data_IF_038949786131
#
_entry.id   IF_038949786131
#
_cell.length_a   1.000
_cell.length_b   1.000
_cell.length_c   1.000
_cell.angle_alpha   90.00
_cell.angle_beta   90.00
_cell.angle_gamma   90.00
#
_symmetry.space_group_name_H-M   'P 1'
#
loop_
_entity.id
_entity.type
_entity.pdbx_description
1 polymer ?
#
# COMPACT_ATOMS: atom_id res chain seq x y z
N UNK A 1 -0.79 3.36 -2.06
CA UNK A 1 -0.03 3.40 -0.64
C UNK A 1 1.74 3.88 -1.23
N UNK A 2 2.54 3.42 -0.13
CA UNK A 2 4.02 3.64 -0.42
C UNK A 2 4.50 2.88 -1.71
N UNK A 3 3.90 1.53 -1.61
CA UNK A 3 4.89 0.60 -2.39
C UNK A 3 6.25 0.45 -1.62
N UNK A 4 6.00 0.66 -0.48
CA UNK A 4 7.12 0.49 0.76
C UNK A 4 6.91 -0.67 1.86
N UNK A 5 7.13 -1.86 2.28
CA UNK A 5 7.05 -2.19 2.99
C UNK A 5 7.45 -2.07 4.69
N UNK A 6 6.96 -1.84 5.67
CA UNK A 6 7.65 -1.62 6.50
C UNK A 6 6.61 -2.73 7.81
N UNK A 7 7.43 -2.56 8.60
CA UNK A 7 7.31 -3.37 10.16
C UNK A 7 6.02 -2.72 10.56
N UNK A 8 4.64 -2.41 10.85
CA UNK A 8 3.64 -1.94 11.96
C UNK A 8 3.76 -2.55 13.40
N UNK A 9 4.01 -3.65 13.46
CA UNK A 9 3.42 -3.94 14.56
C UNK A 9 4.68 -5.16 15.22
N UNK A 10 5.30 -5.63 16.48
CA UNK A 10 6.17 -6.91 16.37
C UNK A 10 5.44 -7.35 18.12
N UNK A 11 5.30 -8.38 17.79
CA UNK A 11 5.04 -9.31 19.57
C UNK A 11 5.86 -9.93 19.47
N UNK A 12 6.50 -9.81 21.16
CA UNK A 12 7.66 -10.24 21.63
C UNK A 12 7.44 -10.86 23.01
N UNK A 13 7.28 -11.94 23.69
CA UNK A 13 7.00 -12.16 24.74
C UNK A 13 5.99 -10.93 25.51
N UNK A 14 4.69 -11.53 25.13
CA UNK A 14 3.05 -11.06 25.31
C UNK A 14 3.10 -9.79 25.15
N UNK A 15 3.91 -8.95 25.08
CA UNK A 15 3.93 -7.63 24.42
C UNK A 15 4.01 -7.42 22.97
N UNK A 16 2.79 -6.71 22.52
CA UNK A 16 2.38 -6.16 21.21
C UNK A 16 2.36 -4.91 21.40
N UNK A 17 3.38 -4.52 20.23
CA UNK A 17 3.57 -2.45 20.46
C UNK A 17 3.67 -2.71 18.69
N UNK A 18 3.14 -1.33 18.42
CA UNK A 18 3.49 -0.92 17.26
C UNK A 18 4.72 -0.18 17.47
N UNK A 19 5.54 -0.28 16.05
CA UNK A 19 7.09 0.02 15.74
C UNK A 19 7.07 1.31 14.72
N UNK A 20 5.75 1.93 14.41
CA UNK A 20 6.08 3.04 13.18
C UNK A 20 6.93 4.04 14.26
N UNK A 21 8.19 4.67 13.66
CA UNK A 21 9.14 5.87 14.28
C UNK A 21 9.88 5.57 15.60
N UNK A 22 10.67 5.77 15.55
CA UNK A 22 12.00 5.68 16.27
C UNK A 22 11.80 6.24 17.79
N UNK A 23 10.89 6.62 18.72
CA UNK A 23 10.28 7.04 19.57
C UNK A 23 9.66 5.76 20.10
N UNK A 24 8.86 4.96 19.36
CA UNK A 24 8.33 3.71 19.76
C UNK A 24 9.02 2.18 19.90
N UNK A 25 10.58 2.42 18.93
CA UNK A 25 10.99 1.24 18.92
C UNK A 25 12.32 1.69 20.30
N UNK A 26 12.50 2.94 20.88
CA UNK A 26 13.21 3.08 22.15
C UNK A 26 12.03 2.46 23.37
N UNK A 27 10.66 2.70 23.06
CA UNK A 27 10.21 1.41 23.81
C UNK A 27 9.90 0.62 23.66
N UNK A 28 10.47 0.18 22.91
CA UNK A 28 10.44 -1.79 22.64
C UNK A 28 11.66 -2.09 23.52
N UNK A 29 12.81 -1.40 23.19
CA UNK A 29 14.30 -1.84 23.80
C UNK A 29 13.89 -1.81 25.63
N UNK A 30 12.84 -0.97 25.52
CA UNK A 30 13.05 -0.95 27.41
C UNK A 30 12.14 -1.78 28.02
N UNK A 31 11.33 -2.22 27.73
CA UNK A 31 10.54 -3.44 27.68
C UNK A 31 11.25 -4.93 27.72
N UNK A 32 12.27 -5.45 27.07
CA UNK A 32 13.00 -6.29 25.87
C UNK A 32 14.45 -6.26 26.75
N UNK A 33 15.06 -7.50 27.65
CA UNK A 33 16.20 -8.01 27.79
C UNK A 33 17.00 -7.68 26.30
N UNK A 34 18.67 -6.63 26.84
CA UNK A 34 19.22 -6.74 25.64
C UNK A 34 19.90 -8.46 24.78
N UNK A 35 19.63 -9.51 25.86
CA UNK A 35 19.76 -10.81 25.61
C UNK A 35 18.72 -11.22 24.57
N UNK A 36 17.26 -10.83 24.44
CA UNK A 36 16.21 -11.09 23.98
C UNK A 36 16.29 -10.42 22.66
N UNK A 37 16.53 -9.59 22.72
CA UNK A 37 17.32 -8.25 21.73
C UNK A 37 18.00 -8.82 20.67
N UNK A 38 18.98 -9.33 21.49
CA UNK A 38 20.18 -9.67 20.82
C UNK A 38 19.79 -11.65 19.50
N UNK A 39 18.97 -11.78 20.39
CA UNK A 39 18.76 -13.39 19.58
C UNK A 39 17.27 -13.04 17.90
N UNK A 40 16.52 -11.70 18.45
CA UNK A 40 15.69 -11.45 17.90
C UNK A 40 16.48 -10.87 16.35
N UNK A 41 17.83 -9.92 16.35
CA UNK A 41 18.30 -9.34 15.62
C UNK A 41 19.24 -10.56 14.98
N UNK A 42 19.58 -11.10 15.23
CA UNK A 42 20.44 -12.14 14.76
C UNK A 42 20.01 -13.25 13.91
N UNK A 43 18.73 -13.31 14.55
CA UNK A 43 17.98 -14.06 13.73
C UNK A 43 17.10 -13.03 12.51
N UNK A 44 17.06 -11.78 12.75
CA UNK A 44 16.52 -11.08 11.18
C UNK A 44 17.84 -10.62 10.91
N UNK A 45 18.85 -10.64 10.48
CA UNK A 45 20.02 -10.45 10.15
C UNK A 45 20.74 -12.00 9.25
N UNK A 46 20.81 -13.30 9.90
CA UNK A 46 21.33 -13.95 9.54
C UNK A 46 20.10 -14.95 8.27
N UNK A 47 19.03 -14.71 9.12
CA UNK A 47 17.83 -15.31 8.13
C UNK A 47 17.01 -14.13 6.75
N UNK A 48 17.88 -13.44 6.46
CA UNK A 48 17.54 -12.54 5.55
C UNK A 48 17.73 -12.29 4.18
N UNK A 49 17.41 -12.89 3.06
CA UNK A 49 18.07 -12.67 1.91
C UNK A 49 18.44 -10.95 1.37
N UNK A 50 18.13 -10.41 2.00
CA UNK A 50 17.71 -9.10 1.29
C UNK A 50 19.20 -8.37 1.77
N UNK A 51 19.97 -7.76 1.22
CA UNK A 51 21.28 -6.59 1.10
C UNK A 51 21.05 -5.35 1.41
N UNK A 52 22.00 -4.74 1.92
CA UNK A 52 21.66 -3.27 1.98
C UNK A 52 23.30 -2.87 0.94
N UNK A 53 22.64 -2.39 -0.29
CA UNK A 53 23.85 -1.86 -1.09
C UNK A 53 23.78 -0.46 -1.06
N UNK A 54 24.99 0.17 -1.12
CA UNK A 54 24.64 1.67 -1.54
C UNK A 54 24.89 1.57 -3.03
N UNK A 55 23.62 2.48 -3.29
CA UNK A 55 23.75 3.18 -4.76
C UNK A 55 24.56 3.79 -5.25
N UNK A 56 24.57 4.25 -6.51
CA UNK A 56 25.34 5.58 -7.32
C UNK A 56 24.66 7.13 -6.51
N UNK A 57 24.20 7.14 -5.97
CA UNK A 57 24.06 8.50 -5.11
C UNK A 57 24.68 8.48 -3.95
N UNK A 58 25.00 7.97 -3.32
CA UNK A 58 25.55 7.18 -2.32
C UNK A 58 23.81 6.75 -1.06
N UNK A 59 23.37 6.59 -1.48
CA UNK A 59 22.20 6.14 -0.20
C UNK A 59 22.17 5.08 -0.34
N UNK A 60 21.85 4.29 0.87
CA UNK A 60 21.55 3.29 1.45
C UNK A 60 20.51 2.11 0.97
N UNK A 61 20.19 1.62 -0.18
CA UNK A 61 18.88 1.07 -0.84
C UNK A 61 19.10 -0.64 -0.12
N UNK A 62 18.03 -1.28 0.01
CA UNK A 62 17.81 -2.31 0.48
C UNK A 62 17.62 -3.44 -0.43
N UNK A 63 18.15 -4.28 -1.30
CA UNK A 63 18.01 -5.32 -2.28
C UNK A 63 17.02 -6.46 -1.70
N UNK A 64 15.78 -6.69 -2.12
CA UNK A 64 15.39 -8.35 -1.84
C UNK A 64 14.19 -8.01 -2.09
N UNK A 65 13.24 -9.02 -1.60
CA UNK A 65 11.96 -9.27 -1.80
C UNK A 65 11.17 -7.85 -0.61
N UNK A 66 10.14 -7.49 -0.78
CA UNK A 66 9.73 -6.34 0.30
C UNK A 66 9.67 -6.75 1.51
N UNK A 67 8.63 -7.99 1.74
CA UNK A 67 9.12 -8.46 3.28
C UNK A 67 10.29 -8.58 4.02
N UNK A 68 11.20 -9.16 3.56
CA UNK A 68 12.33 -9.43 4.00
C UNK A 68 13.21 -7.75 3.77
N UNK A 69 13.07 -6.93 2.89
CA UNK A 69 13.51 -5.70 3.48
C UNK A 69 12.90 -4.54 4.21
N UNK A 70 12.04 -4.80 4.23
CA UNK A 70 10.76 -4.21 5.84
C UNK A 70 11.70 -5.06 7.06
N UNK A 71 11.76 -6.56 7.13
CA UNK A 71 12.25 -6.63 8.18
C UNK A 71 13.63 -6.60 8.64
N UNK A 72 14.10 -6.19 7.42
CA UNK A 72 15.72 -5.65 8.16
C UNK A 72 16.49 -4.69 7.92
N UNK A 73 15.29 -3.63 7.15
CA UNK A 73 15.32 -1.89 7.72
C UNK A 73 14.83 -1.92 9.45
N UNK A 74 13.68 -2.65 9.88
CA UNK A 74 13.68 -3.15 10.91
C UNK A 74 14.69 -3.44 12.00
N UNK A 75 15.18 -4.11 11.93
CA UNK A 75 16.93 -4.56 12.44
C UNK A 75 17.65 -3.45 12.36
N UNK A 76 17.43 -2.83 11.21
CA UNK A 76 18.50 -1.82 11.20
C UNK A 76 18.21 -0.92 12.30
N UNK A 77 17.30 -0.19 12.13
CA UNK A 77 16.71 0.54 13.28
C UNK A 77 16.92 0.07 14.42
N UNK A 78 16.53 -0.96 14.74
CA UNK A 78 17.02 -1.48 16.18
C UNK A 78 18.12 -1.62 16.39
N UNK A 79 19.22 -2.00 15.93
CA UNK A 79 20.72 -2.27 16.48
C UNK A 79 21.32 -2.70 15.13
N UNK A 80 21.96 -1.37 14.01
CA UNK A 80 22.71 -1.43 13.26
C UNK A 80 23.90 -1.61 13.22
N UNK A 81 24.67 -1.34 14.68
CA UNK A 81 26.36 -1.68 14.19
C UNK A 81 26.25 -3.31 14.35
N UNK A 82 25.64 -3.95 14.98
CA UNK A 82 25.72 -5.53 14.60
C UNK A 82 25.09 -6.18 13.41
N UNK A 83 24.99 -5.17 12.13
CA UNK A 83 24.76 -6.16 11.14
C UNK A 83 26.10 -6.44 10.51
N UNK A 84 27.05 -5.93 10.47
CA UNK A 84 28.54 -6.39 10.02
C UNK A 84 28.69 -7.62 10.57
N UNK A 85 28.85 -7.37 11.58
CA UNK A 85 29.11 -8.58 12.85
C UNK A 85 28.39 -9.36 12.20
N UNK A 86 27.18 -9.66 12.01
CA UNK A 86 25.74 -11.01 11.92
C UNK A 86 26.30 -11.19 10.79
N UNK A 87 26.65 -10.49 9.53
CA UNK A 87 26.16 -10.97 8.51
C UNK A 87 27.89 -11.48 8.02
N UNK A 88 28.41 -11.49 8.77
CA UNK A 88 29.84 -12.42 9.00
C UNK A 88 29.99 -14.05 9.49
N UNK A 89 28.70 -14.32 10.12
CA UNK A 89 28.58 -15.37 10.26
C UNK A 89 28.48 -16.52 9.23
N UNK A 90 28.98 -17.47 9.76
CA UNK A 90 29.17 -18.21 8.75
C UNK A 90 27.54 -19.44 8.64
N UNK A 91 26.94 -19.00 7.33
CA UNK A 91 25.93 -19.95 7.09
C UNK A 91 26.43 -21.19 6.31
N UNK A 92 25.81 -22.38 7.32
CA UNK A 92 26.47 -23.68 7.37
C UNK A 92 24.84 -24.28 6.07
N UNK A 93 23.97 -24.31 6.24
CA UNK A 93 22.49 -24.39 5.55
C UNK A 93 21.91 -23.60 5.39
N UNK A 94 21.45 -22.89 4.11
CA UNK A 94 20.56 -22.46 3.75
C UNK A 94 19.73 -22.79 2.66
N UNK A 95 18.16 -22.72 3.72
CA UNK A 95 17.12 -23.49 2.66
C UNK A 95 16.21 -22.29 2.59
N UNK A 96 16.01 -21.31 1.43
CA UNK A 96 14.97 -20.53 0.74
C UNK A 96 13.44 -20.80 1.05
N UNK A 97 12.95 -19.85 0.77
CA UNK A 97 11.69 -19.85 0.93
C UNK A 97 10.74 -21.11 -0.18
N UNK A 98 10.30 -21.65 0.68
CA UNK A 98 9.55 -22.59 -0.05
C UNK A 98 8.18 -22.46 0.05
N UNK A 99 7.26 -22.52 -1.28
CA UNK A 99 6.21 -22.32 -1.38
C UNK A 99 5.07 -23.10 -0.52
N UNK A 100 5.42 -24.80 -0.59
CA UNK A 100 4.90 -25.82 -0.30
C UNK A 100 5.42 -25.65 1.56
N UNK A 101 6.49 -25.76 2.23
CA UNK A 101 6.87 -25.28 3.57
C UNK A 101 6.04 -24.15 3.69
N UNK A 102 6.39 -23.20 3.72
CA UNK A 102 5.56 -21.78 3.78
C UNK A 102 6.70 -21.25 4.97
N UNK A 103 7.86 -21.59 4.40
CA UNK A 103 9.01 -21.50 5.58
C UNK A 103 10.68 -20.77 5.11
N UNK A 104 11.64 -20.37 5.39
CA UNK A 104 12.71 -20.37 5.14
C UNK A 104 13.46 -21.00 6.56
N UNK A 105 14.47 -21.22 6.44
CA UNK A 105 15.61 -21.89 7.25
C UNK A 105 16.84 -21.21 7.09
N UNK A 106 17.65 -21.27 7.78
CA UNK A 106 19.28 -20.75 7.85
C UNK A 106 19.84 -21.56 9.74
N UNK A 107 20.64 -22.75 9.04
CA UNK A 107 21.72 -22.81 10.12
C UNK A 107 23.15 -22.01 10.16
N UNK A 108 23.38 -21.72 11.38
CA UNK A 108 24.98 -20.56 11.42
C UNK A 108 25.42 -21.33 12.61
N UNK A 109 27.03 -21.24 12.21
CA UNK A 109 27.66 -21.56 13.17
C UNK A 109 27.95 -20.53 14.57
N UNK A 110 28.02 -20.97 15.63
CA UNK A 110 28.23 -19.73 16.72
C UNK A 110 29.72 -19.81 17.15
N UNK A 111 29.83 -18.61 17.45
CA UNK A 111 31.30 -18.31 17.76
C UNK A 111 31.94 -19.23 19.34
N UNK A 112 31.15 -19.65 20.10
CA UNK A 112 31.24 -20.79 21.23
C UNK A 112 31.68 -22.03 21.01
N UNK A 113 31.13 -22.20 19.52
CA UNK A 113 30.98 -23.82 19.46
C UNK A 113 30.19 -24.15 19.46
N UNK A 114 29.02 -24.93 18.57
CA UNK A 114 27.46 -24.69 18.24
C UNK A 114 26.99 -24.76 17.35
N UNK A 115 25.45 -24.91 16.94
CA UNK A 115 24.82 -24.20 15.73
C UNK A 115 23.83 -23.89 16.28
N UNK A 116 23.30 -23.06 15.35
CA UNK A 116 21.78 -22.55 15.60
C UNK A 116 21.14 -22.44 14.42
N UNK A 117 19.81 -23.10 14.32
CA UNK A 117 19.17 -22.42 13.77
C UNK A 117 18.01 -21.87 13.48
N UNK A 118 17.67 -20.93 12.44
CA UNK A 118 16.72 -20.06 12.51
C UNK A 118 15.75 -20.37 11.32
N UNK A 119 14.49 -20.37 11.93
CA UNK A 119 13.02 -20.40 10.66
C UNK A 119 12.32 -18.92 10.45
N UNK A 120 11.84 -18.76 9.35
CA UNK A 120 11.00 -17.37 9.67
C UNK A 120 9.62 -17.86 8.22
N UNK A 121 9.17 -17.47 8.27
CA UNK A 121 7.49 -18.25 7.37
C UNK A 121 6.42 -17.44 8.18
N UNK A 122 5.59 -18.44 7.76
CA UNK A 122 3.88 -18.25 8.00
C UNK A 122 3.81 -18.55 9.48
N UNK A 123 3.23 -17.41 10.52
CA UNK A 123 2.96 -17.83 11.48
C UNK A 123 2.36 -19.13 12.54
N UNK A 124 1.24 -19.13 11.47
CA UNK A 124 0.46 -20.41 12.25
C UNK A 124 1.45 -21.91 11.88
N UNK A 125 2.21 -21.86 10.97
CA UNK A 125 3.17 -23.02 10.33
C UNK A 125 4.10 -22.92 11.64
N UNK A 126 4.94 -22.13 11.65
CA UNK A 126 5.96 -21.70 12.67
C UNK A 126 5.54 -21.95 14.08
N UNK A 127 4.44 -21.60 14.28
CA UNK A 127 4.03 -22.12 15.87
C UNK A 127 3.58 -23.51 15.92
N UNK A 128 3.07 -23.67 15.17
CA UNK A 128 3.31 -25.37 15.04
C UNK A 128 4.12 -26.41 15.84
N UNK A 129 5.13 -26.00 15.05
CA UNK A 129 6.94 -26.47 15.23
C UNK A 129 7.56 -25.96 16.17
N UNK A 130 7.11 -25.32 16.80
CA UNK A 130 7.39 -24.54 18.52
C UNK A 130 6.95 -25.52 19.62
N UNK A 131 8.34 -25.79 20.21
CA UNK A 131 7.42 -26.32 21.72
C UNK A 131 8.17 -25.19 22.80
N UNK A 132 8.54 -24.18 22.50
CA UNK A 132 9.36 -23.06 23.83
C UNK A 132 8.95 -21.94 23.27
N UNK A 133 8.76 -20.50 24.06
CA UNK A 133 9.05 -19.37 23.40
C UNK A 133 10.03 -18.82 23.96
N UNK A 134 10.27 -17.44 24.02
CA UNK A 134 11.27 -16.43 24.46
C UNK A 134 10.44 -15.34 25.47
N UNK A 135 10.72 -15.67 26.89
CA UNK A 135 10.25 -14.91 27.59
C UNK A 135 10.94 -13.15 27.35
N UNK A 136 10.40 -12.07 28.07
CA UNK A 136 10.62 -10.66 27.72
C UNK A 136 12.69 -10.38 29.01
N UNK A 137 13.36 -11.47 29.49
CA UNK A 137 14.05 -11.34 30.30
C UNK A 137 14.85 -12.26 29.31
N UNK A 138 14.64 -12.59 28.07
CA UNK A 138 15.78 -13.88 27.28
C UNK A 138 16.09 -15.06 27.47
N UNK A 139 15.00 -16.11 28.56
CA UNK A 139 15.14 -17.36 28.70
C UNK A 139 13.57 -18.07 27.73
N UNK A 140 13.86 -19.10 28.11
CA UNK A 140 13.22 -20.09 27.12
C UNK A 140 12.13 -20.66 28.29
N UNK A 141 11.04 -20.48 28.15
CA UNK A 141 9.78 -21.24 28.78
C UNK A 141 8.93 -21.81 27.56
N UNK A 142 8.39 -22.97 28.54
CA UNK A 142 7.51 -24.02 27.77
C UNK A 142 6.40 -22.90 26.81
N UNK A 143 5.97 -23.45 25.92
CA UNK A 143 5.05 -23.15 25.37
C UNK A 143 3.46 -23.77 25.62
N UNK A 144 2.90 -22.82 26.66
CA UNK A 144 2.05 -23.98 27.20
C UNK A 144 0.49 -23.83 26.10
N UNK A 145 -0.37 -24.45 26.12
CA UNK A 145 -1.53 -24.56 25.06
C UNK A 145 -2.07 -23.52 25.07
N UNK A 146 -2.37 -22.49 26.56
CA UNK A 146 -3.28 -21.33 26.95
C UNK A 146 -2.44 -20.01 25.66
N UNK A 147 -1.13 -20.12 26.25
CA UNK A 147 0.22 -19.14 25.31
C UNK A 147 -0.26 -19.78 23.56
N UNK A 148 -0.03 -20.73 23.59
CA UNK A 148 -0.32 -21.16 21.91
C UNK A 148 -1.26 -20.52 21.16
N UNK A 149 -2.57 -20.42 22.37
CA UNK A 149 -3.82 -19.92 21.85
C UNK A 149 -3.82 -18.24 21.90
N UNK A 150 -3.08 -17.70 23.14
CA UNK A 150 -2.99 -16.26 23.14
C UNK A 150 -2.27 -15.75 22.00
N UNK A 151 -1.27 -16.40 21.51
CA UNK A 151 0.09 -16.51 19.92
C UNK A 151 -1.07 -16.19 18.65
N UNK A 152 -2.19 -17.50 18.43
CA UNK A 152 -2.97 -17.46 17.60
C UNK A 152 -3.85 -16.53 17.39
N UNK A 153 -4.39 -15.90 19.04
CA UNK A 153 -4.82 -14.76 19.05
C UNK A 153 -4.68 -13.45 18.48
N UNK A 154 -3.39 -13.17 18.66
CA UNK A 154 -2.55 -12.16 18.08
C UNK A 154 -2.09 -11.83 16.71
N UNK A 155 -1.98 -13.28 15.93
CA UNK A 155 -1.66 -13.66 14.65
C UNK A 155 -3.00 -12.99 14.05
N UNK A 156 -4.62 -13.48 14.45
CA UNK A 156 -5.50 -13.47 13.88
C UNK A 156 -6.27 -11.86 14.22
N UNK A 157 -5.26 -11.18 15.18
CA UNK A 157 -5.81 -9.72 15.46
C UNK A 157 -4.74 -9.02 14.41
N UNK A 158 -3.58 -9.35 14.04
CA UNK A 158 -2.92 -8.66 12.77
C UNK A 158 -3.31 -8.95 11.69
N UNK A 159 -4.01 -9.81 11.42
CA UNK A 159 -4.69 -10.23 10.04
C UNK A 159 -5.93 -9.56 9.64
N UNK A 160 -6.04 -9.34 10.61
CA UNK A 160 -7.98 -8.75 10.65
C UNK A 160 -7.29 -7.38 10.47
N UNK A 161 -6.11 -6.56 10.59
CA UNK A 161 -5.81 -5.41 10.50
C UNK A 161 -5.00 -5.87 9.04
N UNK A 162 -4.84 -6.62 8.38
CA UNK A 162 -4.34 -6.40 7.15
C UNK A 162 -3.25 -6.66 7.13
N UNK A 163 -2.43 -6.80 8.43
CA UNK A 163 -0.88 -6.84 8.45
C UNK A 163 -0.51 -8.13 7.55
N UNK A 164 0.27 -8.15 6.78
CA UNK A 164 1.27 -9.39 6.61
C UNK A 164 1.73 -9.78 7.80
N UNK A 165 1.49 -11.10 8.19
CA UNK A 165 2.21 -11.84 9.40
C UNK A 165 3.25 -12.72 9.27
N UNK A 166 4.26 -12.65 9.98
CA UNK A 166 6.00 -13.17 9.77
C UNK A 166 5.90 -13.56 11.13
N UNK A 167 6.56 -14.81 11.56
CA UNK A 167 6.68 -15.24 12.27
C UNK A 167 8.59 -15.98 12.27
N UNK A 168 9.40 -15.51 13.22
CA UNK A 168 10.74 -15.73 13.56
C UNK A 168 10.65 -16.90 14.40
N UNK A 169 11.67 -18.18 14.64
CA UNK A 169 11.82 -18.56 15.66
C UNK A 169 13.07 -19.37 15.57
N UNK A 170 14.07 -19.80 16.58
CA UNK A 170 15.32 -20.57 16.75
C UNK A 170 15.28 -21.47 17.31
N UNK A 171 16.63 -22.53 17.22
CA UNK A 171 16.69 -23.67 17.80
C UNK A 171 18.33 -23.69 18.04
N UNK A 172 18.46 -24.38 19.28
CA UNK A 172 19.96 -24.45 19.31
C UNK A 172 19.99 -25.65 18.85
N UNK A 173 21.32 -26.46 18.09
CA UNK A 173 21.73 -27.61 17.94
C UNK A 173 23.20 -27.55 18.57
N UNK A 174 23.75 -28.53 19.72
CA UNK A 174 25.11 -29.06 19.66
C UNK A 174 25.81 -29.41 18.62
N UNK A 175 25.37 -30.55 18.06
CA UNK A 175 26.14 -30.56 16.78
C UNK A 175 25.28 -30.67 15.48
N UNK A 176 25.63 -30.31 14.14
CA UNK A 176 24.79 -30.59 12.85
C UNK A 176 25.88 -30.94 12.05
N UNK A 177 25.75 -32.10 10.91
CA UNK A 177 26.91 -32.54 10.00
C UNK A 177 26.13 -32.17 9.28
N UNK A 178 26.77 -32.17 7.80
CA UNK A 178 26.47 -31.90 6.15
C UNK A 178 25.64 -32.52 5.76
N UNK A 179 25.30 -33.65 6.15
CA UNK A 179 24.41 -35.18 5.96
C UNK A 179 23.18 -34.58 6.93
N UNK A 180 22.57 -34.16 7.65
CA UNK A 180 21.71 -34.13 8.21
C UNK A 180 20.54 -32.95 7.71
N UNK A 181 19.79 -32.94 7.59
CA UNK A 181 18.16 -32.16 7.05
C UNK A 181 18.31 -31.26 8.69
N UNK A 182 17.74 -29.80 8.13
CA UNK A 182 17.37 -28.94 8.81
C UNK A 182 16.26 -29.22 10.33
N UNK A 183 16.21 -28.70 11.05
CA UNK A 183 15.51 -29.59 12.72
C UNK A 183 13.58 -28.75 11.78
N UNK A 184 12.94 -29.72 12.01
CA UNK A 184 11.58 -29.91 11.35
C UNK A 184 10.58 -29.43 13.12
N UNK A 185 10.83 -29.62 13.61
CA UNK A 185 10.61 -29.49 14.97
C UNK A 185 11.16 -28.85 16.05
N UNK A 186 10.44 -28.53 17.38
CA UNK A 186 11.44 -28.30 18.50
C UNK A 186 12.28 -26.69 18.46
N UNK A 187 11.46 -25.50 17.71
CA UNK A 187 11.79 -24.61 17.64
C UNK A 187 11.08 -23.98 19.15
N UNK A 188 11.78 -22.74 19.53
CA UNK A 188 11.66 -21.40 20.46
C UNK A 188 10.97 -20.04 19.92
N UNK A 189 9.98 -20.11 19.87
CA UNK A 189 9.30 -18.79 18.89
C UNK A 189 9.95 -17.51 19.84
N UNK A 190 10.54 -16.40 18.93
CA UNK A 190 11.29 -15.51 18.74
C UNK A 190 9.82 -14.36 19.23
N UNK A 191 9.78 -13.89 18.10
CA UNK A 191 8.43 -13.03 17.54
C UNK A 191 7.65 -13.17 16.47
N UNK A 192 6.45 -12.36 16.45
CA UNK A 192 5.62 -12.03 15.43
C UNK A 192 5.67 -10.43 14.65
N UNK A 193 6.00 -10.60 13.51
CA UNK A 193 5.79 -9.28 12.70
C UNK A 193 4.20 -8.76 11.92
N UNK A 194 4.09 -7.86 12.37
CA UNK A 194 2.50 -7.40 11.67
C UNK A 194 3.53 -6.39 10.39
N UNK A 195 3.10 -6.64 8.96
CA UNK A 195 4.40 -5.92 8.20
C UNK A 195 3.29 -5.28 7.02
N UNK A 196 3.19 -3.93 6.79
CA UNK A 196 2.28 -3.31 5.57
C UNK A 196 2.97 -2.38 4.50
N UNK A 197 2.29 -2.43 3.61
CA UNK A 197 2.30 -0.80 2.92
C UNK A 197 1.94 0.24 3.28
N UNK A 198 2.12 1.31 4.02
CA UNK A 198 1.50 2.07 4.96
C UNK A 198 0.76 3.16 3.37
N UNK A 199 -0.44 3.76 4.06
CA UNK A 199 -0.45 4.62 2.95
C UNK A 199 -0.15 5.85 3.08
N UNK A 200 -0.14 6.82 2.01
CA UNK A 200 0.91 8.03 1.83
C UNK A 200 0.32 8.69 2.68
N UNK A 201 1.36 9.95 3.68
CA UNK A 201 0.59 11.16 4.68
C UNK A 201 -0.39 12.22 3.79
N UNK A 202 -1.44 11.90 4.36
CA UNK A 202 -2.34 12.93 3.70
C UNK A 202 -3.20 12.37 2.24
N UNK A 203 -3.47 11.42 1.91
CA UNK A 203 -4.48 10.51 1.13
C UNK A 203 -5.45 10.69 2.23
N UNK A 204 -5.50 10.33 2.97
CA UNK A 204 -7.08 10.22 3.85
C UNK A 204 -7.94 11.53 4.08
N UNK A 205 -6.98 12.44 4.26
CA UNK A 205 -7.57 13.94 4.28
C UNK A 205 -7.89 14.43 2.79
N UNK A 206 -7.51 14.02 1.49
CA UNK A 206 -7.48 13.99 0.46
C UNK A 206 -8.60 13.62 -0.20
N UNK A 207 -8.88 12.36 -0.01
CA UNK A 207 -10.06 11.27 0.16
C UNK A 207 -11.45 11.75 0.58
N UNK A 208 -11.42 12.35 1.89
CA UNK A 208 -12.67 12.90 2.63
C UNK A 208 -12.66 14.09 1.70
N UNK A 209 -11.57 14.88 1.16
CA UNK A 209 -11.90 16.49 0.56
C UNK A 209 -12.57 15.86 -0.78
N UNK A 210 -12.29 14.98 -2.06
CA UNK A 210 -13.05 14.50 -2.46
C UNK A 210 -14.37 14.28 -2.29
N UNK A 211 -14.55 13.60 -1.31
CA UNK A 211 -16.25 13.13 -0.94
C UNK A 211 -17.26 14.16 -1.00
N UNK A 212 -16.56 15.30 0.37
CA UNK A 212 -16.99 16.04 0.73
C UNK A 212 -17.31 17.37 -0.48
N UNK A 213 -16.56 16.79 -1.57
CA UNK A 213 -16.84 17.72 -2.65
C UNK A 213 -18.03 17.42 -4.00
N UNK A 214 -18.54 16.04 -3.02
CA UNK A 214 -19.30 15.11 -4.30
C UNK A 214 -18.70 14.56 -4.83
N UNK A 215 -17.54 14.32 -5.22
CA UNK A 215 -16.87 13.23 -5.76
C UNK A 215 -16.64 11.91 -4.93
N UNK A 216 -17.25 10.63 -5.73
CA UNK A 216 -17.46 9.20 -5.22
C UNK A 216 -16.09 8.39 -5.68
N UNK A 217 -15.48 8.15 -4.56
CA UNK A 217 -13.80 7.61 -4.76
C UNK A 217 -13.84 6.04 -4.45
N UNK A 218 -13.32 5.54 -5.45
CA UNK A 218 -13.59 3.89 -5.87
C UNK A 218 -12.20 3.85 -5.56
N UNK A 219 -11.71 2.56 -4.89
CA UNK A 219 -10.45 1.85 -5.10
C UNK A 219 -10.27 0.33 -6.45
N UNK A 220 -9.38 0.45 -6.70
CA UNK A 220 -9.10 -1.09 -8.10
C UNK A 220 -7.79 -1.48 -7.69
N UNK A 221 -7.83 -2.66 -7.10
CA UNK A 221 -6.18 -2.90 -6.87
C UNK A 221 -6.35 -4.45 -7.07
N UNK A 222 -5.20 -4.78 -7.79
CA UNK A 222 -4.92 -6.22 -7.73
C UNK A 222 -4.40 -7.08 -6.79
N UNK A 223 -4.36 -6.20 -5.50
CA UNK A 223 -4.25 -7.24 -3.96
C UNK A 223 -5.08 -7.98 -3.51
N UNK A 224 -5.10 -8.84 -2.64
CA UNK A 224 -6.39 -9.26 -2.29
C UNK A 224 -7.26 -8.66 -1.69
N UNK A 225 -8.46 -9.06 -1.33
CA UNK A 225 -9.68 -8.29 -0.87
C UNK A 225 -9.56 -8.47 0.13
N UNK A 226 -9.10 -8.44 1.34
CA UNK A 226 -8.85 -8.99 2.97
C UNK A 226 -7.80 -7.01 3.43
N UNK A 227 -6.69 -7.18 2.41
CA UNK A 227 -6.10 -5.97 2.10
C UNK A 227 -6.92 -5.03 1.84
N UNK A 228 -7.15 -4.76 0.24
CA UNK A 228 -7.59 -3.75 0.12
C UNK A 228 -9.17 -3.28 0.89
N UNK A 229 -9.56 -4.21 1.46
CA UNK A 229 -11.00 -3.63 2.41
C UNK A 229 -10.35 -2.81 3.70
N UNK A 230 -8.99 -3.23 4.14
CA UNK A 230 -8.29 -2.32 5.52
C UNK A 230 -7.72 -1.26 4.72
N UNK A 231 -6.95 -1.08 3.64
CA UNK A 231 -6.67 0.29 3.31
C UNK A 231 -7.54 0.93 2.98
N UNK A 232 -9.06 0.80 2.60
CA UNK A 232 -9.82 1.43 1.85
C UNK A 232 -10.58 2.13 3.19
N UNK A 233 -10.92 1.23 4.29
CA UNK A 233 -11.29 1.62 5.47
C UNK A 233 -10.06 2.75 5.92
N UNK A 234 -9.09 2.42 5.97
CA UNK A 234 -7.96 3.66 6.84
C UNK A 234 -8.02 4.64 6.03
N UNK A 235 -7.84 4.81 4.33
CA UNK A 235 -8.25 5.79 3.71
C UNK A 235 -9.58 6.45 3.91
N UNK A 236 -10.63 5.77 4.55
CA UNK A 236 -12.02 6.26 4.70
C UNK A 236 -12.74 6.01 3.25
N UNK A 237 -12.35 5.34 2.27
CA UNK A 237 -12.99 4.97 0.96
C UNK A 237 -13.90 4.14 1.68
N UNK A 238 -14.15 3.01 2.23
CA UNK A 238 -14.96 1.89 2.57
C UNK A 238 -15.99 2.48 3.29
N UNK A 239 -16.92 2.66 3.14
CA UNK A 239 -18.05 2.95 3.84
C UNK A 239 -18.96 1.75 4.64
N UNK A 240 -19.64 2.16 5.71
CA UNK A 240 -20.37 0.79 6.52
C UNK A 240 -21.42 0.52 5.01
N UNK A 241 -21.99 1.33 4.29
CA UNK A 241 -23.39 0.67 3.14
C UNK A 241 -22.17 0.24 1.78
N UNK A 242 -20.68 0.18 1.78
CA UNK A 242 -20.55 0.24 1.03
C UNK A 242 -19.85 -1.28 0.48
N UNK A 243 -19.71 -1.80 -0.85
CA UNK A 243 -19.38 -3.03 -1.38
C UNK A 243 -17.83 -3.25 -1.85
N UNK A 244 -17.11 -4.17 -1.52
CA UNK A 244 -16.18 -4.77 -1.77
C UNK A 244 -16.27 -5.74 -2.38
N UNK A 245 -16.02 -5.76 -3.94
CA UNK A 245 -16.05 -7.23 -4.68
C UNK A 245 -14.54 -7.82 -5.11
N UNK A 246 -14.72 -9.00 -5.49
CA UNK A 246 -13.16 -9.38 -6.50
C UNK A 246 -14.07 -9.14 -8.25
N UNK A 247 -12.56 -9.40 -8.47
CA UNK A 247 -12.49 -8.83 -10.13
C UNK A 247 -13.48 -9.92 -11.00
N UNK A 248 -13.16 -11.42 -10.65
CA UNK A 248 -14.16 -11.87 -10.84
C UNK A 248 -15.42 -12.09 -10.99
N UNK A 249 -16.03 -11.58 -9.59
CA UNK A 249 -17.50 -11.50 -9.93
C UNK A 249 -17.89 -10.43 -9.93
N UNK A 250 -17.13 -9.67 -10.62
CA UNK A 250 -18.16 -8.56 -11.50
C UNK A 250 -18.05 -8.67 -12.92
N UNK A 251 -16.75 -9.76 -13.01
CA UNK A 251 -16.92 -10.53 -15.05
C UNK A 251 -18.31 -11.54 -14.88
N UNK A 252 -18.77 -12.15 -13.77
CA UNK A 252 -20.00 -13.09 -14.17
C UNK A 252 -21.12 -12.45 -14.01
N UNK A 253 -21.17 -11.20 -13.39
CA UNK A 253 -22.71 -10.51 -13.10
C UNK A 253 -23.14 -10.15 -14.97
N UNK A 254 -24.28 -10.36 -14.78
CA UNK A 254 -25.21 -9.58 -15.56
C UNK A 254 -25.22 -7.82 -16.16
N UNK A 255 -25.31 -7.63 -16.87
CA UNK A 255 -25.61 -6.03 -16.88
C UNK A 255 -26.70 -5.65 -15.88
N UNK A 256 -27.62 -6.27 -15.78
CA UNK A 256 -28.77 -5.85 -15.35
C UNK A 256 -28.36 -5.57 -13.61
N UNK A 257 -28.22 -6.53 -13.13
CA UNK A 257 -27.66 -7.08 -11.85
C UNK A 257 -25.89 -5.85 -11.54
N UNK A 258 -25.59 -5.58 -12.61
CA UNK A 258 -24.08 -4.70 -12.77
C UNK A 258 -24.63 -3.49 -12.21
N UNK A 259 -25.93 -2.45 -13.19
CA UNK A 259 -26.59 -1.40 -13.15
C UNK A 259 -26.69 -1.32 -11.59
N UNK A 260 -27.11 -1.85 -11.20
CA UNK A 260 -27.80 -2.18 -9.19
C UNK A 260 -26.33 -1.94 -8.50
N UNK A 261 -25.59 -2.74 -8.83
CA UNK A 261 -24.55 -2.88 -7.71
C UNK A 261 -23.02 -2.18 -7.84
N UNK A 262 -23.29 -1.45 -9.24
CA UNK A 262 -22.26 -0.49 -9.65
C UNK A 262 -21.69 0.95 -8.82
N UNK A 263 -23.55 1.80 -8.02
CA UNK A 263 -22.77 2.67 -7.41
C UNK A 263 -22.64 2.44 -5.85
N UNK A 264 -22.99 1.11 -6.02
CA UNK A 264 -22.30 0.74 -4.34
C UNK A 264 -21.46 0.38 -4.38
N UNK A 265 -20.37 -0.30 -5.45
CA UNK A 265 -19.17 -0.86 -5.27
C UNK A 265 -18.09 0.54 -5.25
N UNK A 266 -17.90 0.51 -4.22
CA UNK A 266 -15.99 1.27 -3.99
C UNK A 266 -14.64 0.47 -3.59
N UNK A 267 -14.68 -0.62 -3.50
CA UNK A 267 -13.53 -1.25 -4.02
C UNK A 267 -13.79 -2.79 -4.39
N UNK A 268 -12.49 -2.85 -5.84
CA UNK A 268 -12.42 -3.96 -6.53
C UNK A 268 -11.23 -4.17 -6.07
N UNK A 269 -11.21 -5.86 -5.34
CA UNK A 269 -9.82 -6.28 -5.55
C UNK A 269 -9.31 -7.57 -6.35
N UNK A 270 -8.08 -8.24 -6.58
CA UNK A 270 -7.79 -8.70 -7.35
C UNK A 270 -8.22 -8.65 -8.80
N UNK A 271 -7.98 -6.96 -8.80
CA UNK A 271 -8.67 -6.70 -10.84
C UNK A 271 -7.68 -7.05 -11.63
N UNK A 272 -7.94 -7.98 -12.62
CA UNK A 272 -7.11 -7.94 -14.35
C UNK A 272 -7.17 -6.23 -14.65
N UNK A 273 -6.36 -5.99 -15.40
CA UNK A 273 -6.23 -4.76 -16.15
C UNK A 273 -7.48 -4.71 -17.10
N UNK A 274 -8.17 -5.38 -17.29
CA UNK A 274 -9.53 -5.31 -18.52
C UNK A 274 -10.45 -5.49 -17.28
N UNK A 275 -10.95 -5.88 -15.83
CA UNK A 275 -11.86 -6.20 -15.07
C UNK A 275 -11.62 -4.13 -14.72
N UNK A 276 -10.51 -3.32 -14.65
CA UNK A 276 -10.16 -1.93 -14.44
C UNK A 276 -10.91 -1.13 -15.45
N UNK A 277 -10.81 -1.85 -16.87
CA UNK A 277 -11.41 -1.07 -17.99
C UNK A 277 -12.97 -1.82 -18.16
N UNK A 278 -13.24 -2.26 -18.20
CA UNK A 278 -15.04 -2.82 -17.94
C UNK A 278 -15.73 -1.91 -16.88
N UNK A 279 -14.67 -1.64 -15.51
CA UNK A 279 -15.66 -1.03 -14.54
C UNK A 279 -16.02 0.62 -14.90
N UNK A 280 -14.28 1.34 -15.37
CA UNK A 280 -14.36 2.66 -15.95
C UNK A 280 -15.70 2.61 -17.33
N UNK A 281 -15.34 1.57 -18.33
CA UNK A 281 -16.60 1.56 -19.48
C UNK A 281 -18.02 1.63 -18.96
N UNK A 282 -18.14 1.09 -17.76
CA UNK A 282 -19.69 0.44 -17.24
C UNK A 282 -20.09 1.97 -16.45
N UNK A 283 -19.07 2.27 -15.53
CA UNK A 283 -19.76 3.61 -15.03
C UNK A 283 -19.86 5.02 -16.15
N UNK A 284 -18.88 5.10 -17.23
CA UNK A 284 -19.42 6.17 -17.92
C UNK A 284 -20.55 5.72 -18.92
N UNK A 285 -20.87 4.31 -19.39
CA UNK A 285 -21.64 3.85 -20.81
C UNK A 285 -23.16 3.98 -19.48
N UNK A 286 -23.27 3.14 -18.48
CA UNK A 286 -24.39 3.16 -18.01
C UNK A 286 -25.46 4.60 -17.09
N UNK A 287 -24.20 5.05 -16.29
CA UNK A 287 -24.36 5.96 -15.36
C UNK A 287 -24.38 7.41 -16.07
N UNK A 288 -23.38 7.60 -17.20
CA UNK A 288 -23.20 8.85 -18.13
C UNK A 288 -22.21 9.61 -16.98
N UNK A 289 -21.71 8.71 -15.58
CA UNK A 289 -20.17 10.02 -15.23
C UNK A 289 -19.36 9.75 -15.47
N UNK A 290 -18.45 11.14 -15.56
CA UNK A 290 -17.31 11.68 -15.57
C UNK A 290 -16.47 10.77 -14.72
N UNK A 291 -15.37 10.29 -15.24
CA UNK A 291 -14.68 9.28 -14.42
C UNK A 291 -13.44 9.50 -14.44
N UNK A 292 -12.49 10.21 -13.69
CA UNK A 292 -11.11 10.03 -13.41
C UNK A 292 -10.18 8.96 -13.24
N UNK A 293 -9.14 8.17 -14.28
CA UNK A 293 -8.96 7.52 -13.68
C UNK A 293 -7.36 7.73 -12.84
N UNK A 294 -6.77 6.87 -11.94
CA UNK A 294 -5.26 7.55 -11.03
C UNK A 294 -4.98 6.02 -11.31
N UNK A 295 -3.16 6.09 -11.90
CA UNK A 295 -2.75 4.75 -11.75
C UNK A 295 -1.05 4.79 -12.32
N UNK A 296 -0.18 3.73 -11.68
CA UNK A 296 1.31 4.06 -11.93
C UNK A 296 1.30 2.72 -12.54
N UNK A 297 1.16 1.65 -12.33
CA UNK A 297 1.12 0.62 -13.56
C UNK A 297 1.04 0.29 -14.76
N UNK A 298 1.90 -0.46 -15.51
CA UNK A 298 0.89 -1.16 -17.24
C UNK A 298 -0.20 -1.55 -16.92
N UNK A 299 -0.49 -2.16 -15.70
CA UNK A 299 -2.40 -2.77 -15.75
C UNK A 299 -3.41 -1.78 -15.89
N UNK A 300 -2.95 -0.55 -15.51
CA UNK A 300 -3.79 0.56 -15.75
C UNK A 300 -4.11 1.37 -16.85
N UNK A 301 -3.15 0.87 -18.01
CA UNK A 301 -3.28 1.58 -18.87
C UNK A 301 -4.12 1.95 -19.88
N UNK A 302 -4.96 0.52 -19.87
CA UNK A 302 -6.23 0.64 -20.57
C UNK A 302 -7.31 1.30 -19.42
N UNK A 303 -7.25 1.21 -18.35
CA UNK A 303 -8.31 2.43 -17.58
C UNK A 303 -8.07 3.60 -17.88
N UNK A 304 -6.87 3.84 -17.64
CA UNK A 304 -6.27 5.11 -17.91
C UNK A 304 -6.98 6.10 -19.34
N UNK A 305 -6.34 5.06 -20.55
CA UNK A 305 -6.93 6.05 -21.81
C UNK A 305 -8.57 5.86 -21.94
N UNK A 306 -9.15 4.77 -21.23
CA UNK A 306 -10.94 4.68 -21.49
C UNK A 306 -11.31 5.75 -20.46
N UNK A 307 -10.46 6.42 -19.52
CA UNK A 307 -11.31 7.52 -18.23
C UNK A 307 -11.74 8.71 -19.44
N UNK A 308 -12.37 9.51 -18.52
CA UNK A 308 -12.44 10.98 -19.37
C UNK A 308 -11.26 11.80 -18.81
N UNK A 309 -10.51 11.51 -18.27
CA UNK A 309 -9.40 11.86 -17.64
C UNK A 309 -8.32 10.98 -17.06
N UNK A 310 -6.65 10.67 -17.26
CA UNK A 310 -6.37 9.75 -16.70
C UNK A 310 -5.00 10.49 -16.08
N UNK A 311 -4.72 9.97 -14.88
CA UNK A 311 -3.53 10.64 -13.58
C UNK A 311 -2.83 9.40 -13.41
N UNK A 312 -1.37 9.80 -14.49
CA UNK A 312 -0.09 9.13 -13.87
C UNK A 312 0.39 9.83 -13.44
N UNK A 313 1.23 8.81 -12.19
CA UNK A 313 2.29 9.21 -10.84
C UNK A 313 3.58 9.58 -12.12
N UNK A 314 4.72 10.55 -11.49
CA UNK A 314 5.49 10.85 -11.86
C UNK A 314 6.95 10.11 -12.00
N UNK A 315 6.90 9.79 -10.46
CA UNK A 315 8.11 8.82 -10.03
C UNK A 315 8.00 7.67 -10.21
N UNK A 316 6.70 6.82 -9.14
CA UNK A 316 6.69 5.58 -9.32
C UNK A 316 5.94 5.25 -10.42
N UNK A 317 5.12 5.86 -11.47
CA UNK A 317 4.71 5.32 -12.53
C UNK A 317 5.50 4.70 -13.76
N UNK A 318 4.92 3.65 -13.97
CA UNK A 318 5.87 3.26 -14.91
C UNK A 318 5.54 4.65 -16.34
N UNK A 319 6.33 4.28 -17.65
CA UNK A 319 6.51 4.78 -18.89
C UNK A 319 4.97 4.89 -19.77
N UNK A 320 4.73 3.49 -19.93
CA UNK A 320 3.39 3.26 -20.49
C UNK A 320 2.43 3.87 -19.39
N UNK A 321 2.39 3.66 -18.58
CA UNK A 321 1.25 4.68 -17.67
C UNK A 321 1.20 6.23 -17.97
N UNK A 322 2.41 6.87 -17.95
CA UNK A 322 2.78 8.13 -18.52
C UNK A 322 1.96 8.83 -19.57
N UNK A 323 2.32 7.60 -20.52
CA UNK A 323 1.71 7.69 -21.93
C UNK A 323 0.53 7.60 -22.58
N UNK A 324 -0.12 7.05 -21.63
CA UNK A 324 -1.18 6.62 -21.70
C UNK A 324 -2.35 7.91 -20.97
N UNK A 325 -1.49 8.45 -20.16
CA UNK A 325 -2.63 9.83 -19.32
C UNK A 325 -2.20 11.08 -19.59
N UNK A 326 -3.54 11.93 -19.31
CA UNK A 326 -3.56 13.19 -19.83
C UNK A 326 -3.01 14.06 -19.11
N UNK A 327 -2.89 14.02 -17.81
CA UNK A 327 -1.50 14.37 -16.38
C UNK A 327 -0.82 13.51 -16.25
N UNK A 328 0.22 13.91 -15.78
CA UNK A 328 1.29 13.69 -15.17
C UNK A 328 1.71 14.19 -13.45
N UNK A 329 1.07 13.59 -12.58
CA UNK A 329 2.05 13.86 -11.22
C UNK A 329 2.93 14.05 -10.62
N UNK A 330 3.82 14.89 -11.20
CA UNK A 330 5.19 14.83 -11.14
C UNK A 330 5.60 14.49 -9.25
N UNK A 331 5.30 14.94 -8.33
CA UNK A 331 5.24 14.56 -6.98
C UNK A 331 4.77 13.53 -6.68
N UNK A 332 3.71 12.49 -7.23
CA UNK A 332 3.61 11.26 -6.35
C UNK A 332 2.21 11.72 -5.50
N UNK A 333 1.81 12.66 -5.27
CA UNK A 333 0.91 13.58 -3.74
C UNK A 333 -0.41 13.46 -4.71
N UNK A 334 -0.85 12.65 -3.78
CA UNK A 334 -2.35 12.27 -3.67
C UNK A 334 -3.39 13.47 -3.61
N UNK A 335 -2.78 14.73 -2.52
CA UNK A 335 -3.28 15.86 -2.93
C UNK A 335 -3.49 16.96 -3.64
N UNK A 336 -2.39 16.69 -4.84
CA UNK A 336 -2.59 17.37 -6.32
C UNK A 336 -3.85 17.20 -7.03
N UNK A 337 -4.27 16.08 -6.81
CA UNK A 337 -5.75 15.36 -7.63
C UNK A 337 -6.64 16.25 -6.96
N UNK A 338 -6.78 16.37 -5.91
CA UNK A 338 -7.84 17.89 -5.00
C UNK A 338 -7.35 18.77 -5.66
N UNK A 339 -6.37 19.45 -6.12
CA UNK A 339 -5.96 20.61 -6.63
C UNK A 339 -6.35 20.95 -7.76
N UNK A 340 -6.40 19.63 -8.77
CA UNK A 340 -6.50 19.61 -10.13
C UNK A 340 -8.21 20.25 -10.17
N UNK A 341 -8.98 19.30 -9.33
CA UNK A 341 -10.33 19.33 -9.39
C UNK A 341 -10.93 20.94 -9.01
N UNK A 342 -9.90 21.58 -8.21
CA UNK A 342 -10.09 22.89 -7.77
C UNK A 342 -10.18 23.71 -8.94
N UNK A 343 -9.03 23.88 -9.37
CA UNK A 343 -8.49 24.35 -10.68
C UNK A 343 -9.19 24.40 -12.11
N UNK A 344 -10.04 22.92 -11.82
CA UNK A 344 -10.95 22.45 -13.06
C UNK A 344 -12.01 23.71 -12.71
N UNK A 345 -12.39 23.30 -11.87
CA UNK A 345 -13.70 23.71 -11.11
C UNK A 345 -13.78 25.56 -11.29
N UNK A 346 -12.67 25.89 -11.20
CA UNK A 346 -12.29 27.50 -10.98
C UNK A 346 -12.18 28.39 -12.52
N UNK A 347 -11.76 27.19 -13.17
CA UNK A 347 -11.46 27.62 -14.76
C UNK A 347 -12.92 27.70 -15.30
N UNK A 348 -13.84 26.45 -15.11
CA UNK A 348 -15.19 26.42 -15.93
C UNK A 348 -15.64 27.46 -15.35
N UNK A 349 -16.33 28.28 -13.86
CA UNK A 349 -16.79 29.58 -13.59
C UNK A 349 -16.03 30.55 -14.19
N UNK A 350 -14.88 30.64 -14.25
CA UNK A 350 -14.59 32.02 -15.33
C UNK A 350 -14.75 31.77 -16.83
N UNK A 351 -14.69 30.56 -17.35
CA UNK A 351 -15.43 30.43 -19.01
C UNK A 351 -16.69 31.14 -18.87
N UNK A 352 -17.17 30.38 -17.92
CA UNK A 352 -19.01 31.02 -17.39
C UNK A 352 -19.17 32.30 -17.52
N UNK A 353 -18.67 32.95 -16.62
CA UNK A 353 -18.52 33.98 -16.57
C UNK A 353 -18.12 35.29 -18.01
N UNK A 354 -17.52 34.83 -18.22
CA UNK A 354 -16.77 34.94 -19.90
C UNK A 354 -18.09 35.54 -21.00
N UNK A 355 -18.21 34.15 -21.09
CA UNK A 355 -19.17 33.84 -21.79
C UNK A 355 -20.88 34.68 -21.98
N UNK A 356 -20.79 34.50 -20.39
CA UNK A 356 -22.05 35.43 -20.20
C UNK A 356 -22.06 36.69 -20.10
N UNK A 357 -20.62 37.34 -19.95
CA UNK A 357 -20.56 38.73 -20.23
C UNK A 357 -20.35 38.94 -21.96
N UNK A 358 -19.54 38.36 -22.56
CA UNK A 358 -19.37 38.24 -24.53
C UNK A 358 -20.88 38.72 -24.95
N UNK A 359 -21.78 37.49 -24.51
CA UNK A 359 -22.98 37.69 -25.01
C UNK A 359 -24.09 38.16 -23.75
N UNK A 360 -23.76 39.03 -23.40
CA UNK A 360 -24.68 40.11 -23.05
C UNK A 360 -24.57 41.16 -24.02
N UNK A 361 -23.31 41.34 -23.72
CA UNK A 361 -22.66 43.07 -24.58
C UNK A 361 -22.64 42.50 -26.00
N UNK A 362 -23.18 41.32 -26.38
CA UNK A 362 -23.21 40.76 -28.15
C UNK A 362 -24.63 41.50 -28.38
N UNK A 363 -25.36 40.94 -27.59
CA UNK A 363 -27.09 40.81 -27.46
C UNK A 363 -27.45 42.30 -27.27
N UNK A 364 -26.62 43.39 -26.26
CA UNK A 364 -26.93 44.03 -26.10
C UNK A 364 -26.61 45.46 -27.17
N UNK A 365 -25.52 45.48 -27.82
CA UNK A 365 -25.32 46.13 -29.06
C UNK A 365 -26.22 45.47 -30.44
N UNK A 366 -26.45 44.97 -30.60
CA UNK A 366 -27.97 43.85 -31.59
C UNK A 366 -29.14 44.95 -31.54
N UNK A 367 -29.29 44.71 -29.89
CA UNK A 367 -30.80 45.04 -29.78
C UNK A 367 -30.78 46.63 -29.72
N UNK A 368 -29.49 47.13 -28.97
CA UNK A 368 -29.27 49.15 -29.41
C UNK A 368 -28.97 49.14 -31.26
N UNK A 369 -28.87 48.62 -32.10
CA UNK A 369 -28.60 49.04 -33.49
C UNK A 369 -30.19 48.29 -34.34
N UNK A 370 -30.48 47.39 -33.68
CA UNK A 370 -32.13 46.65 -34.30
C UNK A 370 -32.73 48.07 -33.91
N UNK A 371 -33.41 48.65 -32.77
CA UNK A 371 -33.88 49.57 -32.21
C UNK A 371 -33.89 51.04 -33.31
N UNK A 372 -32.01 51.40 -32.96
CA UNK A 372 -31.80 52.42 -33.59
C UNK A 372 -32.11 52.77 -34.94
N UNK A 373 -31.76 51.58 -36.13
CA UNK A 373 -32.53 51.38 -37.10
C UNK A 373 -33.90 51.28 -37.66
N UNK A 374 -34.61 50.62 -36.66
CA UNK A 374 -36.10 50.79 -36.53
C UNK A 374 -36.79 52.35 -36.31
N UNK A 375 -36.09 52.87 -35.15
CA UNK A 375 -36.54 54.41 -34.67
C UNK A 375 -35.95 55.60 -35.79
N UNK A 376 -34.84 55.36 -36.32
CA UNK A 376 -33.92 56.46 -36.46
C UNK A 376 -33.82 56.26 -37.81
N UNK A 377 -33.99 55.15 -38.83
CA UNK A 377 -33.59 54.50 -39.63
C UNK A 377 -31.74 54.66 -40.18
N UNK A 378 -31.10 54.35 -39.25
CA UNK A 378 -29.60 54.62 -39.12
C UNK A 378 -28.87 53.32 -38.05
N UNK A 379 -27.93 52.71 -38.50
CA UNK A 379 -27.55 52.16 -37.35
C UNK A 379 -26.31 52.84 -36.79
N UNK A 380 -26.68 53.19 -35.46
CA UNK A 380 -25.98 53.41 -34.15
C UNK A 380 -24.44 53.09 -34.29
N UNK A 381 -24.21 51.65 -34.17
CA UNK A 381 -22.44 51.42 -34.13
C UNK A 381 -22.65 51.09 -35.72
N UNK A 382 -21.13 51.16 -35.86
CA UNK A 382 -20.67 50.64 -36.94
C UNK A 382 -20.23 49.35 -36.86
N UNK A 383 -19.93 48.78 -37.95
CA UNK A 383 -19.33 47.06 -37.75
C UNK A 383 -18.17 47.09 -37.26
N UNK A 384 -17.14 48.40 -37.41
CA UNK A 384 -15.98 48.54 -36.93
C UNK A 384 -15.98 48.60 -35.79
N UNK A 385 -17.20 48.91 -34.92
CA UNK A 385 -17.13 48.89 -33.47
C UNK A 385 -17.33 48.08 -32.89
N UNK A 386 -18.47 47.30 -33.54
CA UNK A 386 -18.89 46.04 -32.99
C UNK A 386 -17.78 44.68 -32.98
N UNK A 387 -16.49 44.97 -33.86
CA UNK A 387 -15.52 43.94 -33.97
C UNK A 387 -14.77 44.23 -32.44
N UNK A 388 -14.71 45.73 -32.44
CA UNK A 388 -13.45 46.50 -30.98
C UNK A 388 -14.13 45.91 -29.52
N UNK A 389 -15.34 45.39 -29.71
CA UNK A 389 -16.53 44.64 -28.44
C UNK A 389 -16.06 43.41 -28.05
#
# INVERSE_FOLDING_TARGET
TTNHMIVDKVWISDVSKSVNGDAKISELKSVISERAMAILVQGIFVNTGSEVVKGDDGKRTILGTPTEAALLEFGLTVERDRYTEYNKIQRVRVEPFNSVKKKMSVIIQLPNGGFRSFCKGAPEIILEHCNDMLNGEGDIVPLSDMQKQNVLNIINSFASEALRTLCIAFQDLDEFSDEQTIPENGYTLIALFGIKDPVRPGVRDAVMTCMAAGITVRMVTGDNINTAKAIAKECGILTEDGIAIEGHELHDKSSDELRELLPKIQVMARSLPMDKFKLVTSLKSMYQEVVAVTGDGTNDAPALCESDIGLAMGIAGTEVAKENADVIIMDDNFKTIVNVARWGRAVYLNIQKFVQFQLTVNIVALIVNFVSACVIGICTLSTSMIFLI
#
